data_IF_824798100518
#
_entry.id   IF_824798100518
#
_cell.length_a   1.000
_cell.length_b   1.000
_cell.length_c   1.000
_cell.angle_alpha   90.00
_cell.angle_beta   90.00
_cell.angle_gamma   90.00
#
_symmetry.space_group_name_H-M   'P 1'
#
loop_
_entity.id
_entity.type
_entity.pdbx_description
1 polymer ?
#
# COMPACT_ATOMS: atom_id res chain seq x y z
N UNK A 1 -0.77 6.61 2.22
CA UNK A 1 0.22 4.91 2.80
C UNK A 1 0.71 4.46 1.61
N UNK A 2 0.29 4.98 0.31
CA UNK A 2 1.03 4.64 -0.79
C UNK A 2 2.46 5.47 -1.19
N UNK A 3 1.93 7.16 -1.30
CA UNK A 3 3.69 7.30 -0.79
C UNK A 3 4.84 6.52 -0.21
N UNK A 4 4.13 6.28 1.05
CA UNK A 4 5.19 5.81 2.25
C UNK A 4 6.01 4.65 1.72
N UNK A 5 5.09 3.45 1.31
CA UNK A 5 5.72 2.62 0.65
C UNK A 5 6.30 3.26 -0.51
N UNK A 6 6.22 4.12 -1.76
CA UNK A 6 7.04 4.14 -2.68
C UNK A 6 8.57 5.05 -2.07
N UNK A 7 8.23 5.75 -0.69
CA UNK A 7 9.70 6.08 -0.33
C UNK A 7 10.30 5.04 0.33
N UNK A 8 9.67 3.70 0.77
CA UNK A 8 10.17 2.82 1.16
C UNK A 8 10.94 1.87 -0.04
N UNK A 9 10.83 2.22 -1.28
CA UNK A 9 11.34 0.76 -2.57
C UNK A 9 10.38 0.25 -2.99
N UNK A 10 9.65 0.58 -2.57
CA UNK A 10 7.74 -0.39 -2.84
C UNK A 10 7.48 0.48 -4.43
N UNK A 11 7.27 -0.36 -5.38
CA UNK A 11 6.80 0.20 -6.48
C UNK A 11 5.73 -0.37 -6.80
N UNK A 12 4.33 0.51 -7.54
CA UNK A 12 3.23 0.69 -8.02
C UNK A 12 3.19 -0.85 -9.38
N UNK A 13 2.72 -1.54 -8.79
CA UNK A 13 2.85 -2.94 -10.19
C UNK A 13 1.25 -2.52 -11.06
N UNK A 14 0.32 -2.14 -10.51
CA UNK A 14 -1.66 -2.15 -11.10
C UNK A 14 -1.98 -1.21 -10.28
N UNK A 15 -3.27 -1.11 -10.62
CA UNK A 15 -4.35 -0.40 -9.50
C UNK A 15 -5.41 -0.52 -10.47
N UNK A 16 -6.67 -1.30 -9.75
CA UNK A 16 -7.86 -1.89 -10.25
C UNK A 16 -8.85 -1.21 -9.22
N UNK A 17 -9.38 0.37 -9.98
CA UNK A 17 -10.16 0.71 -8.91
C UNK A 17 -9.56 1.20 -7.71
N UNK A 18 -10.06 1.51 -6.60
CA UNK A 18 -9.42 2.08 -5.53
C UNK A 18 -8.26 0.93 -4.43
N UNK A 19 -7.86 -0.15 -5.89
CA UNK A 19 -7.13 -1.00 -4.74
C UNK A 19 -5.69 -0.83 -6.00
N UNK A 20 -4.63 -0.33 -4.91
CA UNK A 20 -3.20 -0.39 -5.52
C UNK A 20 -2.35 -1.07 -5.00
N UNK A 21 -1.90 -2.11 -6.29
CA UNK A 21 -1.22 -3.30 -5.88
C UNK A 21 0.59 -2.78 -6.32
N UNK A 22 1.35 -3.10 -4.86
CA UNK A 22 2.82 -2.77 -5.00
C UNK A 22 4.10 -4.43 -4.50
N UNK A 23 5.00 -3.50 -5.56
CA UNK A 23 5.56 -4.66 -5.39
C UNK A 23 7.03 -4.16 -4.66
N UNK A 24 8.02 -4.94 -3.45
CA UNK A 24 9.53 -5.02 -3.38
C UNK A 24 10.09 -6.48 -3.71
N UNK A 25 10.81 -6.40 -4.84
CA UNK A 25 11.60 -7.54 -4.85
C UNK A 25 10.46 -8.65 -5.01
N UNK A 26 10.47 -9.57 -4.27
CA UNK A 26 9.40 -11.14 -4.12
C UNK A 26 8.10 -10.71 -3.44
N UNK A 27 7.86 -9.39 -2.40
CA UNK A 27 7.09 -9.17 -1.44
C UNK A 27 5.92 -8.34 -2.56
N UNK A 28 4.39 -8.74 -2.41
CA UNK A 28 3.23 -8.03 -2.98
C UNK A 28 2.66 -7.78 -2.26
N UNK A 29 2.29 -6.14 -1.88
CA UNK A 29 0.98 -5.78 -1.02
C UNK A 29 -0.04 -4.85 -1.65
N UNK A 30 -0.80 -5.17 -1.35
CA UNK A 30 -2.72 -4.60 -2.14
C UNK A 30 -2.62 -2.87 -0.88
N UNK A 31 -3.05 -2.28 -1.16
CA UNK A 31 -3.35 -0.97 -0.37
C UNK A 31 -4.93 -0.44 -0.99
N UNK A 32 -5.55 -0.34 -0.33
CA UNK A 32 -6.89 0.62 -0.97
C UNK A 32 -6.33 2.04 -0.34
N UNK A 33 -7.01 2.96 -1.77
CA UNK A 33 -6.77 4.21 -2.56
C UNK A 33 -8.17 4.29 -2.71
N UNK A 34 -8.96 4.44 -1.82
CA UNK A 34 -10.45 5.26 -1.85
C UNK A 34 -10.18 6.57 -0.65
N UNK A 35 -10.87 7.54 -1.01
CA UNK A 35 -10.94 8.82 -0.04
C UNK A 35 -11.75 8.12 1.13
N UNK A 36 -11.19 6.90 1.88
CA UNK A 36 -12.16 7.06 2.98
C UNK A 36 -10.94 6.66 4.19
N UNK A 37 -11.03 7.24 5.52
CA UNK A 37 -9.96 6.53 6.31
C UNK A 37 -9.58 5.33 6.50
N UNK A 38 -8.86 5.14 6.39
CA UNK A 38 -7.73 3.61 6.59
C UNK A 38 -8.13 3.25 8.04
N UNK A 39 -9.11 2.30 8.63
CA UNK A 39 -9.08 1.89 9.66
C UNK A 39 -7.97 1.94 10.46
N UNK A 40 -7.73 2.67 11.78
CA UNK A 40 -6.17 2.40 12.35
C UNK A 40 -5.79 1.29 12.45
N UNK A 41 -6.34 0.05 12.44
CA UNK A 41 -6.13 -1.08 12.31
C UNK A 41 -5.09 -1.31 11.38
N UNK A 42 -6.08 -1.04 10.35
CA UNK A 42 -5.16 -1.86 9.19
C UNK A 42 -3.90 -0.23 8.67
N UNK A 43 -3.93 0.85 8.88
CA UNK A 43 -2.78 1.56 8.73
C UNK A 43 -1.73 1.24 9.91
N UNK A 44 -1.70 0.66 11.02
CA UNK A 44 -0.68 0.05 11.96
C UNK A 44 -0.20 -1.06 11.18
N UNK A 45 -1.25 -1.75 11.07
CA UNK A 45 -0.41 -3.13 10.11
C UNK A 45 0.64 -2.68 8.66
N UNK A 46 -0.11 -1.99 8.08
CA UNK A 46 0.59 -1.56 6.71
C UNK A 46 1.97 -0.77 6.86
N UNK A 47 1.90 0.29 8.17
CA UNK A 47 3.19 0.81 8.61
C UNK A 47 4.30 -0.52 9.25
N UNK A 48 3.80 -1.32 9.87
CA UNK A 48 4.70 -2.48 9.90
C UNK A 48 5.64 -3.24 8.82
N UNK A 49 4.61 -3.21 7.21
CA UNK A 49 5.46 -4.10 6.88
C UNK A 49 6.37 -2.71 5.33
N UNK A 50 6.30 -1.89 5.99
CA UNK A 50 7.06 -0.81 4.79
C UNK A 50 8.60 -1.58 4.64
#
# INVERSE_FOLDING_TARGET
MIQLYKKNGWNVIRQTGSHVQLRKGSRHQTIPNHTGDLGKGLEQRLLKEI
#
